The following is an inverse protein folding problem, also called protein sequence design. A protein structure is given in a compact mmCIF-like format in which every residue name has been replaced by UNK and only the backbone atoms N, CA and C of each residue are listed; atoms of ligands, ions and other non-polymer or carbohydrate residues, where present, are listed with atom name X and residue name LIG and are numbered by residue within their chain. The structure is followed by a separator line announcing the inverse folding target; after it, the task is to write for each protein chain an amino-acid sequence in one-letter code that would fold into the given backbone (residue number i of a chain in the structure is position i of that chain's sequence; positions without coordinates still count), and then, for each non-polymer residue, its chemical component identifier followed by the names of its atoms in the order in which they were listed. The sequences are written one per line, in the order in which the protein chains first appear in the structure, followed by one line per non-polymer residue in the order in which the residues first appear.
data_IF_048631027503
#
_entry.id   IF_048631027503
#
_cell.length_a   1.000
_cell.length_b   1.000
_cell.length_c   1.000
_cell.angle_alpha   90.00
_cell.angle_beta   90.00
_cell.angle_gamma   90.00
#
_symmetry.space_group_name_H-M   'P 1'
#
loop_
_entity.id
_entity.type
_entity.pdbx_description
1 polymer ?
#
# COMPACT_ATOMS: atom_id res chain seq x y z
N UNK A 1 31.80 26.47 -12.38
CA UNK A 1 30.51 27.14 -11.57
C UNK A 1 29.81 25.39 -10.92
N UNK A 2 29.84 24.59 -9.89
CA UNK A 2 28.86 23.70 -9.83
C UNK A 2 27.83 24.08 -9.08
N UNK A 3 26.92 24.54 -9.67
CA UNK A 3 25.73 24.10 -9.16
C UNK A 3 25.30 23.53 -7.95
N UNK A 4 25.18 24.08 -7.02
CA UNK A 4 24.56 23.36 -5.81
C UNK A 4 22.90 22.61 -5.90
N UNK A 5 23.24 21.53 -5.76
CA UNK A 5 21.21 21.17 -6.61
C UNK A 5 21.19 21.18 -4.72
N UNK A 6 20.08 21.81 -4.81
CA UNK A 6 19.39 22.01 -3.15
C UNK A 6 17.94 20.70 -3.27
N UNK A 7 18.38 19.94 -2.06
CA UNK A 7 16.50 19.13 -2.17
C UNK A 7 15.42 20.70 -1.99
N UNK A 8 14.47 19.66 -2.08
CA UNK A 8 13.25 20.60 -2.27
C UNK A 8 12.66 20.03 -0.99
N UNK A 9 12.73 21.37 0.23
CA UNK A 9 11.81 21.37 1.25
C UNK A 9 10.20 21.04 1.33
N UNK A 10 9.35 20.00 1.26
CA UNK A 10 7.89 20.33 1.76
C UNK A 10 7.78 20.36 2.73
N UNK A 11 6.68 21.09 2.90
CA UNK A 11 5.55 21.65 4.36
C UNK A 11 4.53 21.47 3.87
N UNK A 12 4.20 20.65 2.81
CA UNK A 12 2.35 20.48 3.06
C UNK A 12 3.01 19.64 1.58
N UNK A 13 1.92 18.54 1.02
CA UNK A 13 1.78 17.36 0.24
C UNK A 13 1.18 18.11 -1.25
N UNK A 14 1.88 17.90 -2.45
CA UNK A 14 1.86 18.44 -3.38
C UNK A 14 0.90 18.14 -4.06
N UNK A 15 0.23 18.51 -5.25
CA UNK A 15 -0.70 18.06 -6.33
C UNK A 15 -0.51 18.19 -7.04
N UNK A 16 -0.49 17.26 -8.32
CA UNK A 16 0.05 17.03 -9.48
C UNK A 16 -1.43 16.83 -10.30
N UNK A 17 -1.95 18.23 -11.38
CA UNK A 17 -3.13 17.56 -12.52
C UNK A 17 -2.62 16.89 -13.65
N UNK A 18 -2.82 15.64 -13.34
CA UNK A 18 -2.58 14.37 -14.34
C UNK A 18 -2.55 14.56 -15.92
N UNK A 19 -4.04 15.75 -16.29
CA UNK A 19 -3.80 15.86 -17.64
C UNK A 19 -3.32 16.70 -18.48
N UNK A 20 -2.18 17.89 -17.15
CA UNK A 20 -1.29 18.01 -18.06
C UNK A 20 0.02 17.26 -18.90
N UNK A 21 0.11 15.72 -18.11
CA UNK A 21 0.48 14.52 -18.39
C UNK A 21 0.43 14.54 -20.04
N UNK A 22 -0.96 14.38 -20.65
CA UNK A 22 -1.43 13.73 -21.91
C UNK A 22 -0.76 14.55 -23.00
N UNK A 23 -0.27 15.70 -23.14
CA UNK A 23 0.00 15.69 -24.44
C UNK A 23 1.46 16.65 -24.08
N UNK A 24 2.38 16.10 -25.35
CA UNK A 24 3.45 16.84 -25.45
C UNK A 24 3.60 18.62 -25.78
N UNK A 25 4.37 18.96 -25.17
CA UNK A 25 4.92 20.40 -25.14
C UNK A 25 5.11 20.93 -23.12
N UNK A 26 5.20 22.18 -23.19
CA UNK A 26 6.12 22.76 -21.85
C UNK A 26 4.86 22.67 -20.52
N UNK A 27 3.75 21.79 -21.00
CA UNK A 27 3.21 21.46 -19.60
C UNK A 27 3.47 20.23 -19.58
N UNK A 28 3.41 19.42 -20.41
CA UNK A 28 3.93 17.96 -19.93
C UNK A 28 5.42 17.90 -19.11
N UNK A 29 6.55 18.68 -20.01
CA UNK A 29 7.62 19.52 -19.43
C UNK A 29 7.61 19.16 -18.08
N UNK A 30 6.82 20.92 -17.65
CA UNK A 30 6.48 20.81 -16.06
C UNK A 30 6.24 19.88 -15.32
N UNK A 31 4.91 18.88 -15.71
CA UNK A 31 4.51 17.88 -14.96
C UNK A 31 5.65 16.80 -14.60
N UNK A 32 6.66 16.88 -15.85
CA UNK A 32 7.29 15.73 -15.21
C UNK A 32 8.54 16.17 -14.44
N UNK A 33 9.31 17.61 -14.62
CA UNK A 33 9.72 18.22 -13.62
C UNK A 33 9.33 18.29 -12.68
N UNK A 34 8.06 18.59 -12.12
CA UNK A 34 7.40 18.78 -10.64
C UNK A 34 7.85 17.31 -10.04
N UNK A 35 7.20 16.07 -11.18
CA UNK A 35 6.57 14.88 -10.71
C UNK A 35 8.43 14.57 -10.06
N UNK A 36 9.51 14.20 -10.91
CA UNK A 36 10.90 14.17 -10.66
C UNK A 36 11.11 14.89 -9.15
N UNK A 37 11.59 15.71 -8.95
CA UNK A 37 11.12 16.67 -7.87
C UNK A 37 10.90 15.43 -6.74
N UNK A 38 9.26 15.66 -6.76
CA UNK A 38 8.49 14.89 -5.59
C UNK A 38 9.05 13.25 -5.58
N UNK A 39 9.31 12.70 -6.63
CA UNK A 39 9.37 11.34 -6.41
C UNK A 39 10.67 11.07 -5.58
N UNK A 40 11.48 11.93 -5.83
CA UNK A 40 12.93 12.04 -5.10
C UNK A 40 13.13 12.43 -3.62
N UNK A 41 12.26 14.06 -3.62
CA UNK A 41 12.23 14.52 -2.33
C UNK A 41 11.08 13.95 -1.04
N UNK A 42 9.93 13.81 -1.77
CA UNK A 42 8.99 13.12 -0.08
C UNK A 42 7.91 12.40 -0.83
N UNK A 43 8.41 11.78 -2.27
CA UNK A 43 7.81 10.57 -2.55
C UNK A 43 5.92 10.23 -2.20
N UNK A 44 5.21 11.50 -1.63
CA UNK A 44 3.94 11.40 -1.88
C UNK A 44 3.38 12.84 -2.66
N UNK A 45 1.75 12.39 -3.28
CA UNK A 45 1.29 13.61 -3.96
C UNK A 45 -0.06 13.68 -3.73
N UNK A 46 -1.08 14.64 -4.27
CA UNK A 46 -2.44 14.29 -4.44
C UNK A 46 -2.12 14.23 -6.23
N UNK A 47 -2.66 13.78 -6.91
CA UNK A 47 -2.93 13.45 -8.25
C UNK A 47 -4.64 13.81 -8.72
N UNK A 48 -4.86 14.85 -8.63
CA UNK A 48 -5.57 15.61 -9.37
C UNK A 48 -6.42 15.30 -11.14
N UNK A 49 -7.39 15.00 -11.15
CA UNK A 49 -7.96 15.07 -12.69
C UNK A 49 -7.12 13.86 -13.39
N UNK A 50 -7.42 12.68 -12.45
CA UNK A 50 -6.58 11.50 -12.64
C UNK A 50 -8.29 10.90 -13.99
N UNK A 51 -7.37 9.81 -14.76
CA UNK A 51 -8.41 9.23 -15.50
C UNK A 51 -9.09 8.16 -15.23
N UNK A 52 -9.07 7.85 -13.39
CA UNK A 52 -10.56 7.14 -13.05
C UNK A 52 -11.83 8.22 -13.40
N UNK A 53 -13.07 7.45 -13.71
CA UNK A 53 -14.35 7.59 -13.52
C UNK A 53 -14.78 8.26 -12.46
N UNK A 54 -15.30 9.92 -11.93
CA UNK A 54 -16.33 10.12 -11.26
C UNK A 54 -17.58 9.65 -10.66
N UNK A 55 -17.82 8.76 -11.53
CA UNK A 55 -18.94 7.91 -11.21
C UNK A 55 -18.09 6.24 -10.36
N UNK A 56 -17.82 6.26 -10.78
CA UNK A 56 -16.88 4.63 -10.34
C UNK A 56 -16.06 5.06 -9.22
N UNK A 57 -16.01 6.53 -8.67
CA UNK A 57 -15.46 7.07 -7.27
C UNK A 57 -16.33 7.17 -6.62
N UNK A 58 -17.62 7.89 -7.03
CA UNK A 58 -18.56 7.44 -6.16
C UNK A 58 -19.29 6.39 -5.75
N UNK A 59 -19.33 5.81 -6.40
CA UNK A 59 -20.09 4.35 -6.59
C UNK A 59 -19.02 3.91 -5.28
N UNK A 60 -17.72 2.97 -5.07
CA UNK A 60 -17.23 3.04 -3.92
C UNK A 60 -17.45 3.47 -2.99
N UNK A 61 -16.84 5.52 -2.90
CA UNK A 61 -17.44 6.18 -1.55
C UNK A 61 -18.76 5.52 -0.97
N UNK A 62 -19.76 5.38 -1.73
CA UNK A 62 -20.95 5.03 -1.38
C UNK A 62 -21.46 4.01 -0.96
N UNK A 63 -20.46 2.82 -1.29
CA UNK A 63 -20.51 1.56 -1.01
C UNK A 63 -19.53 1.38 0.47
N UNK A 64 -18.98 2.28 0.50
CA UNK A 64 -17.94 1.89 1.87
C UNK A 64 -18.64 2.12 3.27
N UNK A 65 -19.50 2.75 3.50
CA UNK A 65 -20.09 3.00 5.00
C UNK A 65 -21.11 1.32 4.46
N UNK A 66 -21.79 1.22 3.76
CA UNK A 66 -22.93 0.14 3.57
C UNK A 66 -22.12 -1.36 3.70
N UNK A 67 -21.25 -1.13 3.72
CA UNK A 67 -20.25 -2.71 3.59
C UNK A 67 -19.95 -2.90 5.43
N UNK A 68 -19.45 -2.05 5.90
CA UNK A 68 -18.99 -1.59 7.30
C UNK A 68 -20.07 -1.96 8.34
N UNK A 69 -21.23 -1.25 7.91
CA UNK A 69 -22.74 -1.43 8.73
C UNK A 69 -23.20 -2.25 8.51
N UNK A 70 -22.92 -3.62 7.57
CA UNK A 70 -23.40 -5.29 7.75
C UNK A 70 -23.79 -5.70 8.95
N UNK A 71 -24.91 -6.72 9.20
CA UNK A 71 -24.43 -7.31 10.24
C UNK A 71 -22.99 -8.21 10.24
N UNK A 72 -22.52 -7.96 11.85
CA UNK A 72 -21.28 -8.68 11.75
C UNK A 72 -20.65 -9.96 11.05
N UNK A 73 -21.83 -10.78 11.38
CA UNK A 73 -22.55 -12.55 11.12
C UNK A 73 -21.92 -12.51 8.60
N UNK A 74 -22.72 -11.63 8.65
CA UNK A 74 -22.24 -11.56 6.80
C UNK A 74 -20.87 -10.83 6.76
N UNK A 75 -20.03 -9.98 7.76
CA UNK A 75 -18.68 -9.78 7.39
C UNK A 75 -17.76 -10.63 7.89
N UNK A 76 -17.98 -11.71 8.50
CA UNK A 76 -17.09 -12.82 9.43
C UNK A 76 -17.70 -14.21 8.63
N UNK A 77 -18.92 -14.17 7.51
CA UNK A 77 -18.59 -14.77 6.29
C UNK A 77 -18.42 -14.79 5.69
N UNK A 78 -17.44 -13.61 5.05
CA UNK A 78 -16.31 -13.28 4.13
C UNK A 78 -14.98 -12.57 4.74
N UNK A 79 -14.71 -13.71 6.19
CA UNK A 79 -13.11 -13.28 6.44
C UNK A 79 -12.30 -13.99 6.45
N UNK A 80 -10.81 -13.20 5.88
CA UNK A 80 -10.21 -13.69 5.28
C UNK A 80 -9.41 -14.65 5.70
N UNK A 81 -9.40 -15.10 7.00
CA UNK A 81 -9.15 -16.85 6.99
C UNK A 81 -9.87 -17.86 6.36
N UNK A 82 -10.89 -17.85 5.89
CA UNK A 82 -11.99 -18.89 4.53
C UNK A 82 -10.82 -18.37 3.34
N UNK A 83 -9.56 -17.80 3.18
CA UNK A 83 -9.18 -17.63 2.19
C UNK A 83 -7.89 -17.88 1.94
N UNK A 84 -7.46 -19.06 0.72
CA UNK A 84 -5.76 -18.75 0.65
C UNK A 84 -4.83 -17.76 0.15
N UNK A 85 -6.07 -16.86 -0.79
CA UNK A 85 -4.98 -16.28 -0.99
C UNK A 85 -5.28 -14.84 -0.06
N UNK A 86 -5.86 -14.91 1.63
CA UNK A 86 -5.68 -13.56 2.44
C UNK A 86 -6.28 -12.67 1.88
N UNK A 87 -7.84 -12.39 1.29
CA UNK A 87 -8.79 -11.67 0.66
C UNK A 87 -9.50 -12.19 1.32
N UNK A 88 -10.79 -11.13 1.61
CA UNK A 88 -11.63 -10.94 2.88
C UNK A 88 -11.61 -9.76 4.09
N UNK A 89 -12.77 -10.30 4.58
CA UNK A 89 -12.86 -9.07 5.72
C UNK A 89 -11.66 -9.47 7.02
N UNK A 90 -11.46 -8.33 7.82
CA UNK A 90 -10.40 -8.34 8.78
C UNK A 90 -10.41 -7.00 9.37
N UNK A 91 -10.57 -7.28 10.81
CA UNK A 91 -10.87 -6.30 11.97
C UNK A 91 -9.83 -6.34 12.87
N UNK A 92 -8.90 -5.07 13.36
CA UNK A 92 -8.10 -4.99 14.62
C UNK A 92 -8.56 -4.00 15.03
N UNK A 93 -8.23 -4.62 16.95
CA UNK A 93 -9.22 -3.92 17.40
C UNK A 93 -10.39 -3.91 18.47
N UNK A 94 -11.14 -4.77 17.64
CA UNK A 94 -11.70 -5.39 17.94
C UNK A 94 -11.98 -6.59 19.15
N UNK A 95 -12.90 -7.64 19.45
CA UNK A 95 -12.34 -8.70 20.51
C UNK A 95 -11.31 -9.96 19.43
N UNK A 96 -10.92 -9.47 18.75
CA UNK A 96 -10.21 -10.64 17.82
C UNK A 96 -9.06 -9.33 17.69
N UNK A 97 -7.70 -9.95 18.79
CA UNK A 97 -6.60 -9.49 18.57
C UNK A 97 -5.86 -10.38 17.62
N UNK A 98 -5.91 -9.41 16.23
CA UNK A 98 -4.66 -10.00 15.25
C UNK A 98 -3.40 -9.02 14.84
N UNK A 99 -2.92 -9.95 15.02
CA UNK A 99 -1.22 -9.13 15.05
C UNK A 99 -1.12 -8.54 13.92
N UNK A 100 -1.63 -7.49 13.35
CA UNK A 100 -1.50 -6.33 12.16
C UNK A 100 -0.14 -5.52 12.56
N UNK A 101 1.10 -5.84 12.39
CA UNK A 101 2.08 -5.32 12.49
C UNK A 101 2.23 -4.71 11.26
N UNK A 102 1.92 -3.29 11.10
CA UNK A 102 2.04 -2.13 10.02
C UNK A 102 3.69 -1.57 10.03
N UNK A 103 4.40 -2.06 11.78
CA UNK A 103 5.93 -1.21 11.64
C UNK A 103 6.93 -2.56 11.72
N UNK A 104 8.09 -1.95 12.55
CA UNK A 104 9.25 -2.43 12.27
C UNK A 104 9.54 -3.74 13.64
N UNK A 105 10.46 -4.52 13.29
CA UNK A 105 10.81 -5.56 14.22
C UNK A 105 11.12 -5.56 15.82
N UNK A 106 9.22 -5.49 16.65
CA UNK A 106 10.31 -5.52 17.83
C UNK A 106 8.40 -5.48 18.44
N UNK A 107 8.06 -5.96 19.77
CA UNK A 107 6.61 -4.98 20.51
C UNK A 107 6.59 -3.94 20.31
N UNK A 108 5.50 -3.16 19.27
CA UNK A 108 5.21 -1.46 19.73
C UNK A 108 3.87 -1.49 20.85
N UNK A 109 4.48 -0.25 21.46
CA UNK A 109 3.31 -0.19 22.45
C UNK A 109 2.00 0.60 21.88
N UNK A 110 1.67 0.57 20.66
CA UNK A 110 0.69 1.03 19.82
C UNK A 110 -0.38 0.36 19.85
N UNK A 111 -1.74 0.73 19.82
CA UNK A 111 -2.59 -0.07 19.72
C UNK A 111 -3.62 0.43 18.52
N UNK A 112 -3.49 -0.37 17.08
CA UNK A 112 -3.84 -0.06 16.09
C UNK A 112 -5.78 -0.56 15.99
N UNK A 113 -6.60 0.57 15.56
CA UNK A 113 -8.22 0.29 15.37
C UNK A 113 -8.23 0.29 14.30
N UNK A 114 -9.15 -0.82 13.55
CA UNK A 114 -9.86 -0.65 12.05
C UNK A 114 -10.44 -2.02 11.61
N UNK A 115 -10.87 -1.58 10.76
CA UNK A 115 -11.58 -3.14 10.36
C UNK A 115 -11.54 -2.76 8.50
N UNK A 116 -11.11 -3.66 7.65
CA UNK A 116 -10.77 -3.83 6.60
C UNK A 116 -11.20 -4.88 5.39
N UNK A 117 -11.58 -4.47 4.71
CA UNK A 117 -12.01 -5.75 3.42
C UNK A 117 -11.06 -5.83 2.18
N UNK A 118 -10.38 -6.58 2.06
CA UNK A 118 -9.49 -6.95 1.03
C UNK A 118 -9.65 -7.59 -0.05
N UNK A 119 -10.22 -7.25 -1.47
CA UNK A 119 -10.11 -7.69 -2.52
C UNK A 119 -8.74 -7.53 -3.25
N UNK A 120 -8.92 -8.44 -4.82
CA UNK A 120 -8.35 -8.38 -5.99
C UNK A 120 -9.53 -8.22 -6.85
N UNK A 121 -8.90 -8.36 -8.17
CA UNK A 121 -9.30 -9.12 -9.31
C UNK A 121 -10.11 -10.16 -9.46
N UNK A 122 -11.17 -10.84 -9.18
CA UNK A 122 -11.95 -12.27 -9.18
C UNK A 122 -11.15 -12.74 -10.09
N UNK A 123 -9.85 -13.72 -10.19
CA UNK A 123 -9.57 -14.83 -11.09
C UNK A 123 -9.63 -15.93 -10.87
N UNK A 124 -10.17 -16.78 -11.74
CA UNK A 124 -10.58 -17.92 -11.70
C UNK A 124 -9.70 -19.09 -11.71
N UNK A 125 -9.36 -19.11 -10.53
CA UNK A 125 -7.40 -19.75 -9.85
C UNK A 125 -7.92 -21.03 -9.58
N UNK A 126 -7.67 -21.67 -11.38
CA UNK A 126 -7.57 -22.80 -10.75
C UNK A 126 -6.29 -22.96 -10.71
N UNK A 127 -5.27 -23.16 -9.62
CA UNK A 127 -4.55 -23.78 -8.87
C UNK A 127 -3.86 -25.18 -9.80
N UNK A 128 -3.10 -25.24 -10.96
CA UNK A 128 -3.19 -26.72 -11.50
C UNK A 128 -1.86 -27.41 -10.53
N UNK A 129 -2.17 -28.60 -9.95
CA UNK A 129 -1.64 -28.93 -9.63
C UNK A 129 0.22 -29.46 -9.65
N UNK A 130 0.80 -28.97 -8.88
CA UNK A 130 2.43 -28.73 -9.43
C UNK A 130 2.72 -27.14 -8.95
N UNK A 131 1.87 -25.91 -9.62
CA UNK A 131 2.27 -24.78 -8.89
C UNK A 131 3.03 -24.10 -8.07
N UNK A 132 4.16 -23.41 -7.89
CA UNK A 132 4.44 -23.02 -6.99
C UNK A 132 3.59 -22.46 -5.59
N UNK A 133 4.27 -22.41 -4.54
CA UNK A 133 3.42 -22.46 -3.27
C UNK A 133 2.78 -21.24 -3.23
N UNK A 134 3.61 -19.88 -3.63
CA UNK A 134 3.23 -18.55 -3.59
C UNK A 134 2.44 -18.19 -4.23
N UNK A 135 1.32 -18.88 -5.57
CA UNK A 135 0.79 -19.02 -6.18
C UNK A 135 -0.26 -18.67 -5.63
N UNK A 136 -1.24 -19.30 -4.98
CA UNK A 136 -2.21 -19.61 -3.70
C UNK A 136 -2.38 -18.27 -3.15
N UNK A 137 -1.72 -17.12 -3.47
CA UNK A 137 -1.75 -15.73 -3.08
C UNK A 137 -2.70 -15.14 -4.29
N UNK A 138 -2.84 -15.79 -5.22
CA UNK A 138 -3.85 -15.53 -6.68
C UNK A 138 -5.04 -16.46 -6.24
N UNK A 139 -6.14 -15.57 -6.04
CA UNK A 139 -7.64 -16.48 -6.01
C UNK A 139 -8.69 -15.65 -5.45
N UNK A 140 -10.00 -16.38 -5.77
CA UNK A 140 -11.07 -15.34 -5.83
C UNK A 140 -11.82 -14.19 -4.76
N UNK A 141 -12.24 -13.08 -5.02
CA UNK A 141 -12.27 -12.44 -3.94
C UNK A 141 -13.41 -13.36 -3.10
N UNK A 142 -13.71 -13.03 -1.56
CA UNK A 142 -14.39 -13.32 -0.60
C UNK A 142 -15.48 -11.81 -0.78
N UNK A 143 -16.51 -12.59 -1.57
CA UNK A 143 -17.46 -11.50 -1.94
C UNK A 143 -19.16 -11.50 -0.65
N UNK A 144 -19.61 -10.67 0.00
CA UNK A 144 -20.70 -10.83 0.55
C UNK A 144 -21.69 -10.99 -1.07
N UNK A 145 -22.77 -11.87 -0.36
CA UNK A 145 -24.04 -12.15 -1.18
C UNK A 145 -24.43 -10.89 -2.01
N UNK A 146 -24.59 -11.04 -3.01
CA UNK A 146 -25.20 -10.11 -4.09
C UNK A 146 -26.48 -9.44 -3.78
N UNK A 147 -27.24 -10.10 -3.20
CA UNK A 147 -28.79 -10.10 -2.81
C UNK A 147 -29.04 -8.83 -0.86
N UNK A 148 -27.41 -9.42 -0.44
CA UNK A 148 -27.18 -8.39 0.59
C UNK A 148 -26.93 -7.16 0.30
N UNK A 149 -25.40 -7.15 -0.27
CA UNK A 149 -25.26 -5.74 -0.83
C UNK A 149 -24.93 -5.82 -2.34
N UNK A 150 -26.22 -5.64 -3.22
CA UNK A 150 -26.41 -5.23 -4.45
C UNK A 150 -25.63 -4.12 -5.15
N UNK A 151 -24.75 -4.97 -6.65
CA UNK A 151 -23.93 -4.24 -6.74
C UNK A 151 -22.55 -3.78 -6.90
N UNK A 152 -22.18 -4.23 -5.14
CA UNK A 152 -21.29 -3.81 -4.37
C UNK A 152 -19.76 -4.54 -4.63
N UNK A 153 -20.02 -5.93 -5.60
CA UNK A 153 -18.90 -6.93 -5.94
C UNK A 153 -18.64 -5.94 -7.55
N UNK A 154 -19.39 -5.41 -8.41
CA UNK A 154 -19.45 -4.85 -9.60
C UNK A 154 -18.75 -3.76 -9.41
N UNK A 155 -19.02 -2.61 -8.45
CA UNK A 155 -18.74 -1.31 -8.29
C UNK A 155 -17.24 -1.53 -7.84
N UNK A 156 -16.46 -2.38 -6.93
CA UNK A 156 -15.31 -2.49 -7.04
C UNK A 156 -14.11 -3.29 -7.64
N UNK A 157 -15.06 -3.72 -8.45
CA UNK A 157 -14.10 -4.63 -9.81
C UNK A 157 -13.77 -3.17 -10.33
N UNK A 158 -14.76 -2.64 -10.78
CA UNK A 158 -14.70 -1.75 -11.94
C UNK A 158 -13.71 -0.45 -11.91
N UNK A 159 -13.76 -0.05 -10.00
CA UNK A 159 -12.68 0.33 -9.40
C UNK A 159 -11.76 0.11 -9.62
N UNK A 160 -11.23 -1.09 -8.95
CA UNK A 160 -10.07 -2.00 -9.22
C UNK A 160 -9.34 -1.72 -10.43
N UNK A 161 -10.10 -2.31 -11.73
CA UNK A 161 -9.90 -2.28 -13.32
C UNK A 161 -9.24 -0.66 -13.62
N UNK A 162 -9.76 0.41 -13.37
CA UNK A 162 -9.77 1.94 -14.09
C UNK A 162 -8.59 1.92 -13.08
N UNK A 163 -8.07 1.89 -11.59
CA UNK A 163 -7.06 2.37 -10.57
C UNK A 163 -6.02 1.44 -11.63
N UNK A 164 -5.85 0.46 -12.13
CA UNK A 164 -4.94 -0.16 -12.47
C UNK A 164 -4.25 -0.01 -13.44
N UNK A 165 -5.37 0.82 -14.34
CA UNK A 165 -4.67 0.82 -15.99
C UNK A 165 -4.01 2.35 -15.43
N UNK A 166 -4.90 3.41 -14.53
CA UNK A 166 -3.91 4.50 -13.62
C UNK A 166 -2.74 3.74 -13.69
N UNK A 167 -2.64 3.04 -12.86
CA UNK A 167 -1.11 2.81 -12.31
C UNK A 167 -0.11 2.28 -13.00
N UNK A 168 -0.29 2.02 -14.58
CA UNK A 168 0.62 1.29 -15.46
C UNK A 168 1.11 3.19 -15.83
N UNK A 169 -0.05 3.86 -16.39
CA UNK A 169 0.60 4.95 -17.01
C UNK A 169 0.92 5.84 -16.89
N UNK A 170 1.11 5.46 -15.07
CA UNK A 170 1.88 6.72 -14.30
C UNK A 170 3.15 5.99 -14.05
N UNK A 171 2.97 4.79 -13.77
CA UNK A 171 4.66 3.93 -13.82
C UNK A 171 5.39 4.59 -14.88
N UNK A 172 5.12 4.35 -15.69
CA UNK A 172 5.76 5.23 -17.19
C UNK A 172 6.13 6.46 -17.37
N UNK A 173 5.02 7.06 -16.85
CA UNK A 173 5.48 8.89 -16.61
C UNK A 173 6.43 8.85 -15.16
N UNK A 174 6.31 8.08 -14.53
CA UNK A 174 7.47 7.75 -12.93
C UNK A 174 9.18 7.72 -13.96
N UNK A 175 8.97 6.68 -14.91
CA UNK A 175 10.25 6.31 -15.61
C UNK A 175 10.51 7.47 -16.42
N UNK A 176 9.32 7.79 -17.54
CA UNK A 176 9.92 8.89 -17.81
C UNK A 176 10.44 10.51 -17.51
N UNK A 177 10.15 10.64 -16.43
CA UNK A 177 10.26 11.60 -15.28
C UNK A 177 11.54 11.50 -14.63
N UNK A 178 12.01 10.43 -14.71
CA UNK A 178 13.61 9.97 -14.00
C UNK A 178 14.27 9.76 -15.53
N UNK A 179 13.77 10.32 -16.58
CA UNK A 179 14.90 10.20 -17.91
C UNK A 179 15.21 8.83 -17.95
N UNK A 180 14.42 8.10 -18.25
CA UNK A 180 14.10 7.03 -18.59
C UNK A 180 13.49 6.52 -19.44
N UNK A 181 13.68 5.27 -19.89
CA UNK A 181 12.56 4.59 -21.07
C UNK A 181 11.31 4.62 -20.60
N UNK A 182 9.96 4.98 -21.04
CA UNK A 182 9.10 4.74 -20.25
C UNK A 182 8.17 3.40 -19.84
N UNK A 183 9.34 2.71 -20.73
CA UNK A 183 8.72 0.67 -20.53
C UNK A 183 10.23 0.56 -19.77
N UNK A 184 11.12 0.77 -18.99
CA UNK A 184 11.87 0.90 -18.44
C UNK A 184 11.21 0.30 -16.88
N UNK A 185 9.83 0.54 -16.76
CA UNK A 185 9.36 -0.36 -15.52
C UNK A 185 9.01 -1.81 -15.58
N UNK A 186 8.81 -2.13 -17.03
CA UNK A 186 8.04 -2.86 -17.43
C UNK A 186 7.88 -4.26 -17.38
N UNK A 187 9.69 -4.32 -16.69
CA UNK A 187 10.31 -5.57 -16.45
C UNK A 187 10.42 -6.06 -14.91
N UNK A 188 9.56 -5.22 -13.85
CA UNK A 188 9.19 -5.91 -13.11
C UNK A 188 7.58 -6.44 -12.91
N UNK A 189 7.18 -6.24 -14.33
CA UNK A 189 6.02 -6.63 -14.54
C UNK A 189 5.65 -7.74 -15.50
N UNK A 190 4.35 -8.54 -14.67
CA UNK A 190 3.93 -9.53 -15.86
C UNK A 190 3.47 -8.48 -17.14
N UNK A 191 4.36 -9.25 -17.97
CA UNK A 191 3.11 -9.14 -19.46
C UNK A 191 1.69 -9.32 -19.74
N UNK A 192 1.32 -10.57 -18.99
CA UNK A 192 0.04 -10.87 -18.94
C UNK A 192 -0.08 -9.84 -17.49
N UNK A 193 -1.43 -8.83 -17.70
CA UNK A 193 -1.86 -8.17 -16.63
C UNK A 193 -2.82 -9.43 -15.75
N UNK A 194 -2.91 -10.33 -16.43
CA UNK A 194 -4.20 -11.18 -15.57
C UNK A 194 -3.38 -12.18 -14.45
N UNK A 195 -1.84 -12.04 -14.11
CA UNK A 195 -0.92 -12.37 -13.42
C UNK A 195 -0.74 -11.42 -12.85
N UNK A 196 -0.77 -9.90 -12.81
CA UNK A 196 -0.68 -9.30 -11.99
C UNK A 196 -1.33 -9.44 -10.81
N UNK A 197 -1.13 -9.18 -9.44
CA UNK A 197 -1.56 -9.45 -8.37
C UNK A 197 -1.82 -7.67 -7.21
N UNK A 198 -1.76 -6.74 -8.18
CA UNK A 198 -2.74 -5.73 -7.10
C UNK A 198 -3.65 -6.31 -6.07
N UNK A 199 -3.93 -5.20 -5.17
CA UNK A 199 -4.49 -5.64 -4.08
C UNK A 199 -5.48 -3.93 -4.07
N UNK A 200 -6.62 -4.29 -3.40
CA UNK A 200 -7.38 -3.03 -2.88
C UNK A 200 -8.02 -3.69 -1.58
N UNK A 201 -7.73 -2.01 -0.49
CA UNK A 201 -8.43 -2.57 0.45
C UNK A 201 -9.65 -1.56 1.06
N UNK A 202 -10.90 -2.02 1.00
CA UNK A 202 -11.54 -1.10 1.84
C UNK A 202 -11.53 -0.76 3.22
N UNK A 203 -11.19 0.23 3.74
CA UNK A 203 -11.25 0.16 5.21
C UNK A 203 -12.08 1.21 6.02
N UNK A 204 -12.18 1.18 7.36
CA UNK A 204 -12.46 1.66 8.27
C UNK A 204 -11.88 1.94 9.26
N UNK A 205 -12.49 3.33 9.75
CA UNK A 205 -11.07 3.82 11.56
C UNK A 205 -12.19 4.08 12.13
N UNK A 206 -12.88 3.26 13.29
CA UNK A 206 -13.52 4.57 14.16
C UNK A 206 -12.94 5.31 14.96
N UNK A 207 -13.52 6.30 15.70
CA UNK A 207 -13.28 7.28 16.63
C UNK A 207 -12.13 6.28 17.53
N UNK A 208 -11.69 6.69 18.70
CA UNK A 208 -10.96 6.11 19.15
C UNK A 208 -11.77 5.47 20.76
N UNK A 209 -11.39 3.84 20.96
CA UNK A 209 -12.34 3.72 22.29
C UNK A 209 -12.03 4.97 23.48
N UNK A 210 -10.62 4.91 23.38
CA UNK A 210 -10.27 5.88 24.95
C UNK A 210 -9.55 7.23 24.65
N UNK A 211 -10.71 8.33 23.72
CA UNK A 211 -9.86 9.74 23.35
C UNK A 211 -8.67 10.06 24.13
N UNK A 212 -8.16 9.49 25.70
CA UNK A 212 -7.38 9.91 26.44
C UNK A 212 -6.13 9.01 26.42
N UNK A 213 -5.64 8.08 25.25
CA UNK A 213 -4.49 6.99 25.14
C UNK A 213 -4.03 7.48 23.92
N UNK A 214 -2.86 8.48 23.77
CA UNK A 214 -1.96 8.51 23.07
C UNK A 214 -1.02 7.62 21.69
N UNK A 215 -1.80 6.57 22.37
CA UNK A 215 -1.27 4.94 21.59
C UNK A 215 -2.40 4.49 21.17
N UNK A 216 -3.42 5.12 20.58
CA UNK A 216 -4.23 4.03 19.85
C UNK A 216 -4.47 5.24 18.97
N UNK A 217 -4.08 4.59 17.61
CA UNK A 217 -3.98 5.00 15.95
C UNK A 217 -4.85 4.17 15.22
N UNK A 218 -5.01 4.36 14.32
CA UNK A 218 -5.21 3.99 13.07
C UNK A 218 -4.36 2.61 12.29
N UNK A 219 -3.52 3.55 12.14
CA UNK A 219 -2.29 2.60 11.35
C UNK A 219 -1.16 3.31 12.07
N UNK A 220 -0.28 2.48 12.44
CA UNK A 220 1.52 2.96 12.96
C UNK A 220 2.02 3.43 12.02
N UNK A 221 3.14 4.29 12.12
CA UNK A 221 4.56 4.65 11.17
C UNK A 221 4.83 3.15 10.06
N UNK A 222 4.97 3.34 9.06
CA UNK A 222 5.32 2.41 8.23
C UNK A 222 5.46 3.15 6.57
N UNK A 223 5.98 2.29 5.78
CA UNK A 223 6.11 2.28 4.37
C UNK A 223 5.80 1.37 3.93
N UNK A 224 4.88 1.39 2.80
CA UNK A 224 4.45 0.82 1.58
C UNK A 224 5.08 -0.15 1.24
N UNK A 225 5.23 -1.78 1.10
CA UNK A 225 6.11 -2.57 0.54
C UNK A 225 5.93 -2.46 -1.03
N UNK A 226 4.54 -2.27 -1.94
CA UNK A 226 4.59 -2.49 -3.28
C UNK A 226 5.31 -1.53 -3.76
N UNK A 227 5.13 -1.35 -5.55
CA UNK A 227 5.63 -0.24 -6.26
C UNK A 227 4.83 1.07 -5.71
N UNK A 228 3.63 1.37 -6.52
CA UNK A 228 2.91 2.65 -5.54
C UNK A 228 1.98 2.16 -5.00
N UNK A 229 1.22 3.36 -4.36
CA UNK A 229 -0.23 3.35 -4.34
C UNK A 229 -1.01 3.93 -4.20
N UNK A 230 -2.32 3.72 -5.02
CA UNK A 230 -3.04 5.00 -5.26
C UNK A 230 -4.46 5.06 -4.19
N UNK A 231 -4.18 5.58 -3.12
CA UNK A 231 -5.41 6.20 -2.28
C UNK A 231 -6.34 6.96 -2.13
N UNK A 232 -7.52 6.53 -2.02
CA UNK A 232 -8.68 7.32 -2.24
C UNK A 232 -9.31 7.48 -0.53
N UNK A 233 -9.08 8.59 -0.34
CA UNK A 233 -9.97 9.21 1.29
C UNK A 233 -11.39 9.37 1.25
N UNK A 234 -11.64 8.16 1.40
CA UNK A 234 -13.07 8.17 0.70
C UNK A 234 -14.11 8.50 1.64
N UNK A 235 -13.59 9.52 2.61
CA UNK A 235 -14.43 10.38 3.49
C UNK A 235 -13.45 11.39 3.92
N UNK A 236 -14.80 12.74 4.34
CA UNK A 236 -13.94 13.97 4.49
C UNK A 236 -13.01 13.97 6.08
N UNK A 237 -12.82 13.04 6.61
CA UNK A 237 -12.21 12.99 7.88
C UNK A 237 -10.48 12.78 7.91
N UNK A 238 -10.10 13.57 8.38
CA UNK A 238 -8.14 14.11 8.42
C UNK A 238 -8.03 12.36 9.13
N UNK A 239 -6.94 12.06 8.83
CA UNK A 239 -5.82 11.13 9.74
C UNK A 239 -4.64 11.12 9.29
N UNK A 240 -4.74 11.21 7.50
CA UNK A 240 -3.15 10.13 6.98
C UNK A 240 -2.30 11.61 7.26
N UNK A 241 -1.16 10.78 7.94
CA UNK A 241 0.14 12.09 7.78
C UNK A 241 1.28 11.20 7.31
N UNK A 242 2.42 12.55 6.18
CA UNK A 242 3.02 11.74 5.87
C UNK A 242 4.33 12.33 6.72
N UNK A 243 5.65 11.46 6.66
CA UNK A 243 6.84 12.09 7.39
C UNK A 243 7.90 12.56 6.50
N UNK A 244 7.69 14.11 6.33
CA UNK A 244 9.18 14.63 4.89
C UNK A 244 10.34 14.61 5.59
N UNK A 245 11.57 14.26 4.90
CA UNK A 245 13.13 14.40 5.04
C UNK A 245 13.38 15.19 6.05
N UNK A 246 12.77 16.25 6.42
CA UNK A 246 13.20 16.77 7.86
C UNK A 246 12.68 16.07 9.39
N UNK A 247 11.95 15.08 8.53
CA UNK A 247 11.28 14.24 9.83
C UNK A 247 10.02 14.37 10.47
N UNK A 248 9.54 15.74 9.77
CA UNK A 248 8.23 16.44 10.50
C UNK A 248 7.00 15.62 9.87
N UNK A 249 6.07 15.65 10.55
CA UNK A 249 4.72 14.89 10.33
C UNK A 249 3.86 16.05 9.56
N UNK A 250 3.70 15.81 8.35
CA UNK A 250 2.90 16.72 7.13
C UNK A 250 1.59 16.12 7.31
N UNK A 251 0.48 16.99 7.67
CA UNK A 251 -0.42 16.60 7.29
C UNK A 251 -1.34 16.36 6.06
N UNK A 252 -2.22 15.51 5.32
CA UNK A 252 -2.92 14.86 4.67
C UNK A 252 -3.96 14.95 4.28
N UNK A 253 -5.08 16.04 4.38
CA UNK A 253 -6.27 15.96 4.95
C UNK A 253 -7.19 15.66 2.81
N UNK A 254 -8.37 15.09 3.41
CA UNK A 254 -9.16 14.83 2.03
C UNK A 254 -8.80 16.02 1.11
N UNK A 255 -8.93 15.58 0.03
CA UNK A 255 -9.36 16.74 -0.61
C UNK A 255 -10.11 15.95 -2.52
N UNK A 256 -11.58 16.43 -2.68
CA UNK A 256 -12.29 16.02 -3.11
C UNK A 256 -11.67 15.54 -5.01
N UNK A 257 -11.96 14.84 -5.55
CA UNK A 257 -11.90 14.53 -6.73
C UNK A 257 -9.73 14.35 -7.08
N UNK A 258 -9.46 13.71 -5.92
CA UNK A 258 -8.50 13.21 -5.97
C UNK A 258 -7.31 12.08 -5.42
N UNK A 259 -6.61 11.28 -6.01
CA UNK A 259 -6.06 9.99 -5.08
C UNK A 259 -4.50 10.69 -4.67
N UNK A 260 -4.54 10.49 -3.43
CA UNK A 260 -3.00 10.49 -3.09
C UNK A 260 -2.43 9.13 -3.47
N UNK A 261 -1.29 9.83 -4.15
CA UNK A 261 -0.26 8.86 -4.78
C UNK A 261 0.73 8.49 -3.95
N UNK A 262 1.49 7.61 -3.69
CA UNK A 262 2.73 7.37 -2.73
C UNK A 262 3.65 6.20 -3.07
N UNK A 263 4.89 6.02 -2.97
CA UNK A 263 5.87 4.90 -3.49
C UNK A 263 6.25 4.42 -2.53
N UNK A 264 6.39 3.11 -2.99
CA UNK A 264 6.33 1.81 -2.05
C UNK A 264 7.94 0.89 -2.05
N UNK A 265 8.31 0.51 -1.32
CA UNK A 265 9.36 0.07 -1.24
C UNK A 265 10.27 -1.03 -1.89
N UNK A 266 9.10 -1.13 -2.92
CA UNK A 266 9.92 -2.06 -4.47
C UNK A 266 9.85 -0.99 -5.28
N UNK A 267 9.52 0.25 -5.61
CA UNK A 267 9.90 1.06 -6.15
C UNK A 267 11.01 1.67 -5.82
N UNK A 268 11.28 2.18 -4.64
CA UNK A 268 12.61 2.52 -3.93
C UNK A 268 13.60 1.63 -4.03
N UNK A 269 13.13 0.24 -4.20
CA UNK A 269 14.74 -0.99 -4.48
C UNK A 269 14.67 -0.78 -5.71
N UNK A 270 14.29 -0.41 -6.41
CA UNK A 270 14.61 -1.32 -8.17
C UNK A 270 15.18 0.48 -8.51
N UNK A 271 14.85 1.86 -8.30
CA UNK A 271 15.45 2.95 -8.44
C UNK A 271 16.85 3.27 -7.56
N UNK A 272 17.04 2.26 -6.71
CA UNK A 272 17.94 2.27 -6.00
C UNK A 272 18.45 3.93 -5.13
N UNK A 273 17.11 3.72 -4.60
CA UNK A 273 16.99 4.96 -3.51
C UNK A 273 16.35 6.41 -4.21
N UNK A 274 16.61 6.02 -5.57
CA UNK A 274 16.52 7.83 -5.91
C UNK A 274 15.22 7.74 -5.73
N UNK A 275 14.23 7.22 -6.21
CA UNK A 275 12.47 7.47 -5.59
C UNK A 275 12.51 6.77 -4.01
N UNK A 276 11.74 7.84 -3.34
CA UNK A 276 11.86 7.55 -1.76
C UNK A 276 10.09 6.95 -1.46
N UNK A 277 10.28 5.95 -1.12
CA UNK A 277 9.00 5.41 -0.12
C UNK A 277 9.11 6.40 1.12
N UNK A 278 7.88 6.79 1.44
CA UNK A 278 7.80 7.86 2.73
C UNK A 278 6.81 6.89 3.82
N UNK A 279 7.60 7.13 4.97
CA UNK A 279 7.05 7.11 6.24
C UNK A 279 5.37 7.87 6.02
N UNK A 280 4.61 6.92 6.81
CA UNK A 280 3.27 7.69 6.86
C UNK A 280 2.88 6.93 7.78
N UNK A 281 1.57 7.91 8.62
CA UNK A 281 0.60 6.64 9.51
C UNK A 281 -0.75 7.59 9.69
N UNK A 282 -1.45 6.54 9.90
CA UNK A 282 -3.10 6.79 10.21
C UNK A 282 -3.36 7.12 11.43
N UNK A 283 -3.94 8.41 11.76
CA UNK A 283 -4.39 8.56 13.09
C UNK A 283 -5.81 8.74 13.14
N UNK A 284 -6.37 7.88 14.80
CA UNK A 284 -7.82 7.84 14.59
C UNK A 284 -8.76 8.62 14.26
N UNK A 285 -9.78 9.21 14.22
CA UNK A 285 -10.89 10.41 13.89
C UNK A 285 -10.81 11.00 15.24
N UNK A 286 -10.10 12.37 15.06
CA UNK A 286 -10.22 13.03 16.48
C UNK A 286 -11.64 13.39 17.08
N UNK A 287 -12.79 13.39 16.20
CA UNK A 287 -14.81 13.66 16.31
C UNK A 287 -15.15 11.23 16.66
N UNK A 288 -16.49 12.06 16.72
CA UNK A 288 -17.37 11.11 16.46
C UNK A 288 -17.92 10.60 14.62
N UNK A 289 -17.19 10.92 13.64
CA UNK A 289 -17.18 11.03 12.47
C UNK A 289 -16.39 9.88 12.31
N UNK A 290 -16.50 9.00 11.13
CA UNK A 290 -15.81 7.44 11.12
C UNK A 290 -14.74 7.73 9.92
N UNK A 291 -13.81 7.33 10.02
CA UNK A 291 -13.18 7.81 8.45
C UNK A 291 -13.18 6.63 7.58
N UNK A 292 -13.06 6.91 6.58
CA UNK A 292 -13.03 5.66 4.98
C UNK A 292 -12.20 6.04 4.04
N UNK A 293 -11.12 5.04 3.93
CA UNK A 293 -10.02 4.88 2.83
C UNK A 293 -9.86 3.82 2.23
N UNK A 294 -9.75 4.12 0.62
CA UNK A 294 -9.61 2.60 -0.44
C UNK A 294 -8.51 2.87 -0.92
N UNK A 295 -6.99 2.19 -0.23
CA UNK A 295 -6.08 1.81 -1.27
C UNK A 295 -5.98 0.68 -1.95
N UNK A 296 -5.43 0.91 -3.52
CA UNK A 296 -4.41 0.68 -4.34
C UNK A 296 -3.46 -0.12 -4.02
N UNK A 297 -3.01 -0.85 -4.23
CA UNK A 297 -1.57 -1.52 -4.00
C UNK A 297 -1.00 -1.76 -5.31
N UNK A 298 -0.33 -1.32 -6.28
CA UNK A 298 0.41 -1.95 -7.39
C UNK A 298 1.45 -2.57 -6.41
N UNK A 299 1.67 -3.93 -7.22
CA UNK A 299 2.57 -4.69 -6.81
C UNK A 299 3.62 -5.03 -7.79
N UNK A 300 4.70 -5.78 -7.68
CA UNK A 300 5.77 -6.46 -8.53
C UNK A 300 5.26 -7.80 -8.94
N UNK A 301 5.35 -8.22 -9.97
CA UNK A 301 5.31 -9.51 -11.19
C UNK A 301 5.85 -10.52 -9.57
N UNK A 302 5.13 -11.38 -9.39
CA UNK A 302 5.35 -13.02 -8.44
C UNK A 302 6.89 -13.29 -9.26
N UNK A 303 7.64 -13.34 -9.66
CA UNK A 303 8.18 -14.35 -10.71
C UNK A 303 9.20 -13.28 -10.83
N UNK A 304 9.32 -12.03 -10.33
CA UNK A 304 10.82 -11.59 -10.31
C UNK A 304 11.40 -11.15 -9.18
N UNK A 305 13.00 -10.96 -9.35
CA UNK A 305 13.63 -10.34 -8.16
C UNK A 305 14.11 -9.08 -8.32
N UNK A 306 13.97 -7.98 -7.23
CA UNK A 306 14.07 -6.80 -7.58
C UNK A 306 15.43 -6.76 -7.95
N UNK A 307 16.73 -6.85 -7.59
CA UNK A 307 17.76 -7.13 -7.96
C UNK A 307 18.24 -7.54 -9.26
N UNK A 308 17.34 -7.35 -10.61
CA UNK A 308 17.44 -8.66 -11.72
C UNK A 308 17.95 -6.99 -12.04
N UNK A 309 17.75 -5.72 -11.96
CA UNK A 309 17.85 -4.71 -12.88
C UNK A 309 18.26 -4.00 -12.57
N UNK A 310 18.71 -2.41 -13.06
CA UNK A 310 19.96 -2.00 -12.85
C UNK A 310 19.86 -0.49 -13.66
N UNK A 311 18.87 0.10 -13.16
CA UNK A 311 18.47 1.78 -14.27
C UNK A 311 19.29 2.89 -13.89
N UNK A 312 19.78 2.70 -15.37
CA UNK A 312 20.41 4.03 -15.38
C UNK A 312 20.26 5.78 -15.87
N UNK A 313 20.16 6.21 -14.53
CA UNK A 313 19.69 7.60 -14.42
C UNK A 313 20.66 8.60 -15.11
N UNK A 314 20.41 9.35 -15.22
CA UNK A 314 20.90 10.45 -15.93
C UNK A 314 21.53 11.47 -14.45
N UNK A 315 22.66 11.83 -14.64
CA UNK A 315 23.46 12.46 -13.62
C UNK A 315 22.78 13.87 -13.01
N UNK A 316 21.78 14.44 -13.81
CA UNK A 316 20.99 15.59 -12.92
C UNK A 316 19.95 14.73 -11.90
N UNK A 317 19.60 13.42 -12.09
CA UNK A 317 18.68 12.64 -10.83
C UNK A 317 19.75 12.01 -10.02
N UNK A 318 20.74 11.54 -10.24
CA UNK A 318 21.71 11.29 -9.38
C UNK A 318 22.55 12.48 -8.77
N UNK A 319 22.22 14.08 -9.28
CA UNK A 319 22.88 14.92 -8.11
C UNK A 319 21.43 15.29 -7.27
N UNK A 320 20.56 14.97 -7.86
CA UNK A 320 18.89 15.46 -6.62
C UNK A 320 19.12 14.14 -5.87
N UNK A 321 19.08 13.24 -5.97
CA UNK A 321 19.48 12.31 -5.25
C UNK A 321 20.32 12.24 -3.77
N UNK A 322 22.20 12.93 -4.59
CA UNK A 322 23.00 12.78 -3.87
C UNK A 322 22.75 14.11 -2.61
N UNK A 323 22.00 15.36 -3.26
CA UNK A 323 21.14 16.41 -2.50
C UNK A 323 20.43 15.84 -1.50
N UNK A 324 19.77 15.16 -1.58
CA UNK A 324 18.76 14.70 -0.55
C UNK A 324 19.15 13.81 0.34
N UNK A 325 20.10 13.02 0.36
CA UNK A 325 20.76 11.99 0.85
C UNK A 325 21.63 12.78 2.52
N UNK A 326 22.25 14.18 1.62
CA UNK A 326 22.96 14.57 2.85
C UNK A 326 22.18 15.42 4.09
N UNK A 327 20.63 15.36 3.68
CA UNK A 327 19.83 15.88 4.40
C UNK A 327 19.12 15.08 5.28
N UNK A 328 18.58 13.74 4.87
CA UNK A 328 18.52 12.55 5.36
C UNK A 328 18.83 12.14 6.79
N UNK A 329 18.04 12.25 7.83
CA UNK A 329 18.72 11.34 9.69
C UNK A 329 18.89 10.08 9.51
N UNK A 330 18.38 9.50 8.19
CA UNK A 330 18.23 8.20 8.32
C UNK A 330 19.51 7.69 7.37
N UNK A 331 20.44 6.87 7.43
CA UNK A 331 20.72 5.63 6.60
C UNK A 331 19.86 5.03 5.58
N UNK A 332 19.96 5.01 4.21
CA UNK A 332 18.92 4.19 3.29
C UNK A 332 20.07 3.04 3.75
N UNK A 333 19.21 1.87 5.18
CA UNK A 333 19.73 0.85 5.79
C UNK A 333 18.78 -0.26 4.37
N UNK A 334 19.73 -0.86 3.66
CA UNK A 334 18.74 -1.32 2.79
C UNK A 334 18.95 -2.77 3.69
N UNK A 335 17.50 -3.04 4.59
CA UNK A 335 16.99 -4.21 5.37
C UNK A 335 15.28 -4.19 4.13
N UNK A 336 16.25 -4.51 3.00
CA UNK A 336 15.49 -5.91 2.37
C UNK A 336 16.41 -7.11 1.77
N UNK A 337 17.35 -7.47 2.42
CA UNK A 337 17.94 -8.64 2.34
C UNK A 337 17.19 -9.92 1.13
N UNK A 338 16.04 -10.24 1.56
CA UNK A 338 15.35 -11.22 1.22
C UNK A 338 14.92 -10.83 -0.31
N UNK A 339 14.11 -9.71 -0.76
CA UNK A 339 13.48 -9.09 -1.90
C UNK A 339 14.46 -9.53 -2.99
N UNK A 340 16.05 -8.56 -2.65
CA UNK A 340 17.09 -9.41 -3.70
C UNK A 340 17.43 -10.66 -4.07
N UNK A 341 17.16 -11.53 -3.16
CA UNK A 341 17.49 -13.18 -3.14
C UNK A 341 16.14 -14.08 -3.63
N UNK A 342 15.67 -13.63 -3.33
CA UNK A 342 13.88 -14.73 -3.37
C UNK A 342 12.99 -13.40 -4.26
N UNK A 343 12.51 -14.66 -5.45
CA UNK A 343 11.44 -14.19 -5.97
C UNK A 343 10.20 -13.41 -5.26
N UNK A 344 9.40 -11.91 -5.38
CA UNK A 344 8.92 -11.04 -5.22
C UNK A 344 7.81 -11.93 -4.20
N UNK A 345 7.01 -13.10 -4.77
CA UNK A 345 5.66 -13.85 -4.63
C UNK A 345 6.46 -14.77 -3.18
N UNK A 346 7.73 -15.18 -3.47
CA UNK A 346 7.70 -15.80 -2.19
C UNK A 346 8.29 -15.44 -1.16
N UNK A 347 8.88 -14.12 -1.20
CA UNK A 347 9.06 -13.03 -0.07
C UNK A 347 7.63 -13.09 0.31
N UNK A 348 6.77 -12.46 -0.69
CA UNK A 348 5.17 -11.57 -0.27
C UNK A 348 4.60 -12.73 0.89
N UNK A 349 5.29 -14.42 0.50
CA UNK A 349 4.02 -15.20 1.29
C UNK A 349 4.81 -15.72 2.34
N UNK A 350 5.89 -15.50 2.40
CA UNK A 350 7.10 -15.51 3.55
C UNK A 350 6.64 -14.49 4.65
N UNK A 351 5.85 -13.46 4.28
CA UNK A 351 5.88 -11.80 5.14
C UNK A 351 4.58 -12.55 5.49
N UNK A 352 3.22 -12.63 4.83
CA UNK A 352 2.03 -13.26 5.20
C UNK A 352 2.15 -14.27 6.21
N UNK A 353 2.42 -15.46 5.85
CA UNK A 353 3.35 -16.49 7.02
C UNK A 353 3.20 -15.85 8.38
N UNK A 354 4.31 -14.98 8.23
CA UNK A 354 5.20 -14.74 9.97
C UNK A 354 3.80 -13.47 10.83
N UNK A 355 2.81 -12.73 10.08
CA UNK A 355 1.96 -11.93 10.59
C UNK A 355 0.76 -12.72 10.24
N UNK A 356 0.30 -13.80 9.96
CA UNK A 356 -0.77 -14.80 10.01
C UNK A 356 -0.71 -16.07 9.97
N UNK A 357 0.23 -16.72 10.98
CA UNK A 357 0.58 -18.23 11.37
C UNK A 357 -0.30 -19.36 11.20
N UNK A 358 -1.61 -18.79 11.31
CA UNK A 358 -2.67 -19.31 11.56
C UNK A 358 -2.90 -19.68 9.97
N UNK A 359 -2.98 -18.74 9.07
CA UNK A 359 -3.27 -19.21 7.41
C UNK A 359 -2.18 -19.93 7.10
N UNK A 360 -0.68 -19.86 7.33
CA UNK A 360 -0.05 -20.52 7.24
C UNK A 360 0.12 -22.38 7.60
N UNK A 361 -0.35 -22.32 8.70
CA UNK A 361 -1.01 -24.17 8.98
C UNK A 361 -1.65 -24.45 8.34
N UNK A 362 -2.81 -23.32 8.05
CA UNK A 362 -3.91 -23.87 7.47
C UNK A 362 -4.11 -24.03 5.97
N UNK A 363 -3.25 -23.38 5.22
CA UNK A 363 -3.38 -23.20 3.66
C UNK A 363 -1.90 -23.97 3.26
N UNK A 364 -0.87 -23.53 3.76
CA UNK A 364 0.53 -23.47 3.42
C UNK A 364 1.11 -24.54 4.37
N UNK A 365 1.11 -25.58 5.01
CA UNK A 365 1.40 -26.53 5.79
C UNK A 365 3.00 -26.85 5.93
N UNK A 366 3.37 -27.34 4.82
CA UNK A 366 4.81 -27.65 4.64
C UNK A 366 6.00 -26.46 4.44
N UNK A 367 5.05 -25.33 3.96
CA UNK A 367 5.55 -23.97 3.61
C UNK A 367 5.64 -23.05 5.21
N UNK A 368 5.19 -23.60 6.19
CA UNK A 368 4.42 -23.12 7.63
C UNK A 368 6.00 -23.76 8.14
N UNK A 369 6.13 -24.96 8.28
CA UNK A 369 7.21 -25.62 9.13
C UNK A 369 8.56 -25.25 8.52
N UNK A 370 8.89 -24.59 7.16
CA UNK A 370 10.18 -24.12 6.54
C UNK A 370 9.98 -22.46 7.44
N UNK A 371 9.14 -21.50 7.28
CA UNK A 371 8.71 -20.65 8.40
C UNK A 371 9.90 -20.54 9.47
N UNK A 372 9.12 -21.75 10.40
CA UNK A 372 8.69 -21.85 11.56
C UNK A 372 9.31 -23.49 11.84
N UNK A 373 10.35 -23.62 11.82
CA UNK A 373 10.85 -25.49 11.98
C UNK A 373 11.24 -25.70 13.39
N UNK A 374 11.12 -24.42 14.42
CA UNK A 374 10.81 -24.58 16.09
C UNK A 374 9.27 -24.35 16.45
N UNK A 375 8.22 -24.55 15.55
CA UNK A 375 6.94 -23.82 15.92
C UNK A 375 7.03 -22.04 15.66
N UNK A 376 5.74 -21.15 16.44
CA UNK A 376 5.77 -20.00 15.52
C UNK A 376 6.50 -19.41 17.35
N UNK A 377 6.43 -18.26 17.05
CA UNK A 377 7.11 -17.89 18.82
C UNK A 377 5.84 -17.80 19.88
N UNK A 378 5.78 -18.56 20.89
CA UNK A 378 5.02 -18.33 21.50
C UNK A 378 4.80 -16.73 22.81
N UNK A 379 3.43 -16.40 22.24
CA UNK A 379 2.81 -15.03 22.87
C UNK A 379 3.58 -15.38 24.69
N UNK A 380 4.52 -14.57 24.96
CA UNK A 380 4.38 -14.76 26.17
C UNK A 380 3.07 -13.56 26.92
N UNK A 381 2.50 -14.18 27.66
CA UNK A 381 1.23 -14.25 28.41
C UNK A 381 1.86 -13.36 29.41
N UNK A 382 2.39 -11.63 29.46
CA UNK A 382 2.64 -10.92 30.65
C UNK A 382 0.75 -10.53 30.59
N UNK A 383 0.12 -10.74 31.61
CA UNK A 383 -0.91 -10.45 31.59
C UNK A 383 -0.27 -10.14 33.65
N UNK A 384 0.58 -9.29 33.40
CA UNK A 384 1.16 -8.82 34.79
C UNK A 384 0.18 -8.54 35.81
N UNK A 385 -0.42 -9.22 36.59
CA UNK A 385 -1.05 -9.10 37.99
C UNK A 385 -0.87 -7.30 38.44
N UNK A 386 -2.41 -6.86 38.40
CA UNK A 386 -2.20 -5.38 39.56
C UNK A 386 -3.59 -6.01 40.14
N UNK A 387 -3.03 -7.20 41.06
CA UNK A 387 -3.71 -7.20 42.45
C UNK A 387 -2.97 -7.26 43.56
N UNK A 388 -1.95 -6.57 44.36
CA UNK A 388 -1.90 -6.42 45.50
C UNK A 388 -1.28 -4.88 45.74
#
# INVERSE_FOLDING_TARGET
MTTTVTPTHYSSIPTLDYTKSQHPGPERDAFLASLRDILINIGFLYLSNHSVSMDTVNKVIAYAPKFFELPQEIKDSVDFTCSPAFLGYFNVGGQRVVHARSGTEGPSPISETREQFTFAADRDSKLADGCPEWTKQDGPGLWPPEEVLPGFKAALVDYYEQVESLSYDFASLIAESLGLDPAAFEQWFDKDRMKMQPRVKLMRYPPPTDPSNPKETGIDSHEDRGFLTFLLQASNVAGLEVRNISGEWLACPPVDGTFVVNLGRALEKVTRGVCMATSHRVLSPPGPEVRYSVPFFSNVSMYVRLADADPQFPQEVWEMYKARQRKLDRPVNWVYSNMDKQLAGLTRLTYKVKNHPEMGMKYHPVFFREVFPNGPPTKSSKVNSLAA
#
